data_IF_669221490307
#
_entry.id   IF_669221490307
#
_cell.length_a   1.000
_cell.length_b   1.000
_cell.length_c   1.000
_cell.angle_alpha   90.00
_cell.angle_beta   90.00
_cell.angle_gamma   90.00
#
_symmetry.space_group_name_H-M   'P 1'
#
loop_
_entity.id
_entity.type
_entity.pdbx_description
1 polymer ?
#
# COMPACT_ATOMS: atom_id res chain seq x y z
N UNK A 1 5.88 6.22 -3.49
CA UNK A 1 5.41 5.78 -2.15
C UNK A 1 5.43 4.58 -2.03
N UNK A 2 6.17 3.69 -1.23
CA UNK A 2 6.76 2.51 -0.85
C UNK A 2 5.43 2.07 -0.01
N UNK A 3 4.22 1.09 -0.31
CA UNK A 3 3.18 1.03 0.90
C UNK A 3 3.77 0.18 1.62
N UNK A 4 5.28 -0.09 2.08
CA UNK A 4 5.21 -1.00 2.99
C UNK A 4 5.86 0.16 4.14
N UNK A 5 5.99 1.41 3.52
CA UNK A 5 7.10 2.81 4.41
C UNK A 5 5.31 2.81 4.89
N UNK A 6 5.31 3.16 6.46
CA UNK A 6 4.15 3.89 7.09
C UNK A 6 4.49 5.56 6.92
N UNK A 7 5.37 5.91 7.05
CA UNK A 7 5.67 7.49 6.66
C UNK A 7 5.82 7.82 5.43
N UNK A 8 6.01 7.05 4.45
CA UNK A 8 5.92 7.58 3.01
C UNK A 8 4.04 7.13 2.69
N UNK A 9 3.26 6.66 3.13
CA UNK A 9 2.23 6.40 3.18
C UNK A 9 1.47 7.94 3.58
N UNK A 10 1.85 8.46 5.16
CA UNK A 10 1.77 9.65 5.43
C UNK A 10 1.83 10.72 4.80
N UNK A 11 2.68 10.79 4.80
CA UNK A 11 3.11 12.00 3.27
C UNK A 11 2.88 12.10 2.11
N UNK A 12 2.18 11.02 1.62
CA UNK A 12 1.23 10.50 1.10
C UNK A 12 -0.25 11.55 0.87
N UNK A 13 -0.82 11.06 2.07
CA UNK A 13 -1.92 11.72 2.65
C UNK A 13 -1.90 13.00 2.87
N UNK A 14 -0.72 13.89 3.66
CA UNK A 14 -0.45 15.17 3.74
C UNK A 14 -1.12 15.63 2.05
N UNK A 15 0.05 15.47 0.94
CA UNK A 15 -0.11 15.89 -0.36
C UNK A 15 -1.54 15.41 -1.27
N UNK A 16 -2.26 14.14 -0.69
CA UNK A 16 -3.37 14.06 -1.55
C UNK A 16 -4.51 15.08 -0.70
N UNK A 17 -4.49 15.11 0.33
CA UNK A 17 -5.78 16.00 0.99
C UNK A 17 -5.29 17.83 0.75
N UNK A 18 -3.88 18.09 1.15
CA UNK A 18 -4.09 19.44 0.26
C UNK A 18 -4.43 19.70 -1.44
N UNK A 19 -3.96 18.40 -1.96
CA UNK A 19 -4.35 18.41 -3.34
C UNK A 19 -6.12 18.33 -3.96
N UNK A 20 -6.58 17.98 -3.08
CA UNK A 20 -8.24 17.42 -3.44
C UNK A 20 -9.19 18.69 -2.36
N UNK A 21 -8.56 18.84 -0.98
CA UNK A 21 -9.01 19.77 -0.05
C UNK A 21 -10.48 19.48 0.00
N UNK A 22 -11.90 20.37 0.23
CA UNK A 22 -12.60 20.27 0.50
C UNK A 22 -13.82 19.06 -0.15
N UNK A 23 -13.08 18.75 -1.79
CA UNK A 23 -13.63 17.74 -2.52
C UNK A 23 -13.29 16.47 -2.13
N UNK A 24 -12.48 16.04 -1.26
CA UNK A 24 -12.27 14.91 -0.79
C UNK A 24 -11.89 14.14 -1.96
N UNK A 25 -11.25 12.31 -1.32
CA UNK A 25 -10.97 11.79 -1.94
C UNK A 25 -12.15 10.67 -2.19
N UNK A 26 -12.47 10.52 -3.92
CA UNK A 26 -13.75 9.76 -4.14
C UNK A 26 -13.55 8.51 -4.22
N UNK A 27 -12.38 7.82 -4.86
CA UNK A 27 -11.81 6.28 -5.01
C UNK A 27 -10.15 6.71 -4.59
N UNK A 28 -10.01 5.27 -3.77
CA UNK A 28 -8.62 4.91 -3.57
C UNK A 28 -8.60 3.38 -4.59
N UNK A 29 -7.49 3.69 -5.76
CA UNK A 29 -6.89 2.48 -6.21
C UNK A 29 -5.62 1.65 -5.85
N UNK A 30 -5.79 0.65 -5.14
CA UNK A 30 -4.58 -0.01 -4.80
C UNK A 30 -3.96 -1.05 -5.87
N UNK A 31 -3.16 0.15 -6.65
CA UNK A 31 -2.88 -1.41 -7.52
C UNK A 31 -1.39 -1.17 -7.43
N UNK A 32 -0.50 -0.99 -6.21
CA UNK A 32 0.65 -1.31 -5.49
C UNK A 32 0.63 -2.80 -5.36
N UNK A 33 1.62 -3.70 -6.29
CA UNK A 33 2.21 -4.94 -6.30
C UNK A 33 3.32 -5.35 -6.80
N UNK A 34 3.74 -6.93 -5.83
CA UNK A 34 5.45 -7.55 -6.52
C UNK A 34 4.91 -9.18 -6.68
N UNK A 35 5.54 -9.27 -8.34
CA UNK A 35 5.79 -10.83 -7.96
C UNK A 35 7.18 -11.61 -7.92
N UNK A 36 7.39 -11.82 -7.34
CA UNK A 36 8.71 -13.02 -7.30
C UNK A 36 8.51 -14.14 -7.90
N UNK A 37 8.37 -14.71 -8.99
CA UNK A 37 7.93 -15.92 -9.44
C UNK A 37 8.83 -17.07 -9.48
N UNK A 38 8.26 -17.79 -8.39
CA UNK A 38 9.43 -19.48 -7.97
C UNK A 38 8.41 -20.24 -8.28
N UNK A 39 8.84 -21.50 -8.68
CA UNK A 39 8.68 -22.85 -8.53
C UNK A 39 8.23 -22.96 -6.67
N UNK A 40 6.77 -23.55 -5.92
CA UNK A 40 6.40 -24.19 -4.78
C UNK A 40 7.96 -24.46 -4.05
N UNK A 41 8.31 -25.67 -4.64
CA UNK A 41 9.51 -25.90 -3.63
C UNK A 41 10.58 -24.95 -3.16
N UNK A 42 10.79 -23.82 -4.23
CA UNK A 42 11.93 -22.58 -4.04
C UNK A 42 11.46 -21.53 -3.34
N UNK A 43 9.99 -21.60 -3.12
CA UNK A 43 9.68 -20.17 -2.45
C UNK A 43 10.11 -20.35 -0.90
N UNK A 44 10.64 -19.04 -0.52
CA UNK A 44 11.45 -19.00 0.16
C UNK A 44 10.27 -18.02 1.41
N UNK A 45 10.45 -18.20 2.65
CA UNK A 45 9.73 -17.17 3.55
C UNK A 45 10.26 -15.99 3.24
N UNK A 46 11.31 -15.40 3.17
CA UNK A 46 11.09 -13.95 2.60
C UNK A 46 10.61 -13.07 1.33
N UNK A 47 10.61 -14.13 0.51
CA UNK A 47 9.73 -13.89 -0.73
C UNK A 47 8.06 -13.91 -0.32
N UNK A 48 7.36 -15.10 0.18
CA UNK A 48 6.25 -15.16 0.72
C UNK A 48 5.81 -14.05 2.01
N UNK A 49 6.47 -13.35 2.26
CA UNK A 49 6.29 -12.15 3.30
C UNK A 49 6.40 -10.81 2.51
N UNK A 50 7.38 -10.80 1.38
CA UNK A 50 7.53 -9.72 0.93
C UNK A 50 6.25 -9.30 -0.01
N UNK A 51 5.40 -10.91 -0.78
CA UNK A 51 4.13 -10.67 -1.38
C UNK A 51 3.27 -10.05 -0.24
N UNK A 52 3.06 -10.70 1.34
CA UNK A 52 2.06 -10.68 1.76
C UNK A 52 2.20 -9.01 2.40
N UNK A 53 3.33 -8.33 2.46
CA UNK A 53 3.92 -7.03 3.13
C UNK A 53 3.32 -6.21 1.76
N UNK A 54 3.63 -6.23 0.20
CA UNK A 54 3.32 -5.48 -0.46
C UNK A 54 1.76 -5.42 -1.19
N UNK A 55 1.41 -6.77 -1.45
CA UNK A 55 0.20 -7.03 -1.92
C UNK A 55 -0.97 -6.79 -1.04
N UNK A 56 -0.45 -7.39 0.39
CA UNK A 56 -1.97 -7.45 1.29
C UNK A 56 -2.10 -6.62 2.04
N UNK A 57 -1.01 -6.48 2.98
CA UNK A 57 -0.40 -5.10 4.22
C UNK A 57 -0.52 -3.92 3.71
N UNK A 58 -0.22 -3.64 2.44
CA UNK A 58 0.23 -2.50 2.02
C UNK A 58 -1.75 -1.46 1.62
N UNK A 59 -1.97 -2.31 0.97
CA UNK A 59 -3.73 -1.79 0.59
C UNK A 59 -4.29 -1.61 2.12
N UNK A 60 -4.49 -2.27 2.93
CA UNK A 60 -4.53 -2.04 4.13
C UNK A 60 -4.47 -0.81 4.81
N UNK A 61 -2.93 -0.86 5.21
CA UNK A 61 -2.40 0.18 5.68
C UNK A 61 -2.37 1.91 4.81
N UNK A 62 -2.86 2.00 3.71
CA UNK A 62 -3.35 2.66 2.69
C UNK A 62 -4.62 3.35 2.82
N UNK A 63 -5.47 2.42 3.22
CA UNK A 63 -6.87 2.25 3.52
C UNK A 63 -7.22 2.48 5.24
N UNK A 64 -6.22 2.20 5.99
CA UNK A 64 -6.35 2.91 7.34
C UNK A 64 -5.96 4.44 7.38
N UNK A 65 -5.27 4.77 6.45
CA UNK A 65 -4.18 6.18 6.94
C UNK A 65 -5.36 7.44 5.89
N UNK A 66 -6.43 6.26 5.02
CA UNK A 66 -6.75 7.57 3.99
C UNK A 66 -8.38 7.43 4.07
N UNK A 67 -8.93 6.50 5.51
CA UNK A 67 -10.12 6.32 5.86
C UNK A 67 -10.27 7.38 6.89
N UNK A 68 -11.39 9.07 6.20
CA UNK A 68 -11.53 9.58 7.17
C UNK A 68 -12.15 9.02 9.02
N UNK A 69 -11.84 9.45 9.90
CA UNK A 69 -12.79 9.33 11.26
C UNK A 69 -13.21 10.46 11.03
#
# INVERSE_FOLDING_TARGET
MDVTRPEEIEAAKTIVEDTVGERGLNLLINNAGVAKMEMFPNVTPENLELHYKVNTEGPLLVLQVGGKN
#
